data_IF_784707802980
#
_entry.id   IF_784707802980
#
_cell.length_a   1.000
_cell.length_b   1.000
_cell.length_c   1.000
_cell.angle_alpha   90.00
_cell.angle_beta   90.00
_cell.angle_gamma   90.00
#
_symmetry.space_group_name_H-M   'P 1'
#
loop_
_entity.id
_entity.type
_entity.pdbx_description
1 polymer ?
#
# COMPACT_ATOMS: atom_id res chain seq x y z
N UNK A 1 5.69 6.68 -1.14
CA UNK A 1 5.92 7.98 -1.79
C UNK A 1 4.52 8.36 -2.39
N UNK A 2 3.72 9.61 -1.70
CA UNK A 2 2.98 10.34 -1.55
C UNK A 2 2.51 11.01 -2.79
N UNK A 3 1.55 10.89 -3.14
CA UNK A 3 1.01 11.99 -4.08
C UNK A 3 1.43 13.18 -3.45
N UNK A 4 1.77 14.19 -5.09
CA UNK A 4 2.30 15.54 -4.60
C UNK A 4 2.55 16.05 -3.60
N UNK A 5 3.80 15.27 -2.77
CA UNK A 5 4.68 15.18 -1.91
C UNK A 5 6.00 16.31 -2.40
N UNK A 6 6.96 17.07 -1.81
CA UNK A 6 7.97 17.75 -2.58
C UNK A 6 9.41 16.59 -2.65
N UNK A 7 9.76 16.28 -3.43
CA UNK A 7 11.15 15.93 -3.41
C UNK A 7 12.09 15.75 -2.02
N UNK A 8 12.57 16.72 -1.13
CA UNK A 8 12.77 17.16 -0.41
C UNK A 8 12.67 16.70 1.10
N UNK A 9 11.50 16.21 0.79
CA UNK A 9 10.47 15.55 2.48
C UNK A 9 10.92 14.47 2.87
N UNK A 10 10.99 14.46 4.23
CA UNK A 10 11.52 13.29 5.05
C UNK A 10 11.27 12.01 4.68
N UNK A 11 9.48 11.94 4.57
CA UNK A 11 9.48 10.95 3.83
C UNK A 11 9.42 10.33 2.35
N UNK A 12 9.72 10.79 1.69
CA UNK A 12 10.17 10.93 0.16
C UNK A 12 11.65 10.41 -0.05
N UNK A 13 12.74 10.96 1.24
CA UNK A 13 13.97 10.95 1.57
C UNK A 13 14.48 9.81 2.00
N UNK A 14 12.91 8.35 2.91
CA UNK A 14 12.87 7.95 3.44
C UNK A 14 13.21 6.50 2.33
N UNK A 15 11.49 6.68 1.85
CA UNK A 15 11.18 5.75 1.07
C UNK A 15 12.30 5.43 -0.14
N UNK A 16 13.05 6.13 -0.42
CA UNK A 16 14.29 6.52 -1.62
C UNK A 16 15.45 5.13 -1.17
N UNK A 17 15.71 5.24 0.76
CA UNK A 17 16.40 3.86 0.92
C UNK A 17 15.72 2.78 0.84
N UNK A 18 14.36 2.60 0.49
CA UNK A 18 13.49 1.36 0.54
C UNK A 18 13.02 0.45 -0.65
N UNK A 19 13.08 1.40 -1.76
CA UNK A 19 12.00 1.30 -2.83
C UNK A 19 13.32 0.31 -3.79
N UNK A 20 13.16 -0.15 -4.47
CA UNK A 20 13.84 -0.47 -5.60
C UNK A 20 13.94 0.24 -7.00
N UNK A 21 13.32 0.95 -7.45
CA UNK A 21 13.04 1.87 -8.01
C UNK A 21 14.05 3.30 -7.83
N UNK A 22 14.23 4.24 -8.98
CA UNK A 22 15.00 5.47 -8.77
C UNK A 22 13.82 6.42 -8.54
N UNK A 23 14.01 7.37 -7.37
CA UNK A 23 13.29 8.40 -7.32
C UNK A 23 14.13 9.79 -7.18
N UNK A 24 13.55 10.61 -8.59
CA UNK A 24 14.57 11.87 -9.10
C UNK A 24 13.46 12.74 -8.52
N UNK A 25 14.50 14.06 -8.86
CA UNK A 25 13.91 15.77 -8.42
C UNK A 25 13.38 15.93 -10.16
N UNK A 26 12.38 16.17 -10.28
CA UNK A 26 11.97 16.89 -11.30
C UNK A 26 11.11 18.12 -11.10
N UNK A 27 11.52 19.42 -11.22
CA UNK A 27 10.60 20.54 -10.60
C UNK A 27 10.20 20.28 -9.25
N UNK A 28 11.30 20.18 -8.32
CA UNK A 28 11.11 19.76 -7.00
C UNK A 28 10.45 18.87 -6.70
N UNK A 29 9.70 18.32 -7.55
CA UNK A 29 8.71 17.13 -7.62
C UNK A 29 9.34 15.83 -7.52
N UNK A 30 9.04 14.89 -6.65
CA UNK A 30 9.46 13.64 -6.74
C UNK A 30 9.18 12.68 -7.99
N UNK A 31 9.45 12.02 -9.22
CA UNK A 31 9.36 11.58 -9.92
C UNK A 31 9.86 9.80 -9.76
N UNK A 32 9.28 9.03 -10.26
CA UNK A 32 9.82 7.62 -10.45
C UNK A 32 10.79 7.46 -11.78
N UNK A 33 12.06 6.44 -12.28
CA UNK A 33 12.38 6.76 -13.06
C UNK A 33 12.52 5.30 -13.34
N UNK A 34 12.14 4.79 -14.56
CA UNK A 34 12.26 3.74 -15.07
C UNK A 34 13.19 3.41 -16.55
N UNK A 35 14.32 3.21 -16.73
CA UNK A 35 14.91 3.11 -17.51
C UNK A 35 15.29 4.54 -18.27
N UNK A 36 14.95 5.13 -19.31
CA UNK A 36 15.08 6.67 -19.65
C UNK A 36 14.07 7.21 -19.85
N UNK A 37 12.64 6.73 -19.09
CA UNK A 37 11.63 7.92 -18.77
C UNK A 37 11.60 8.43 -17.39
N UNK A 38 10.80 9.17 -16.90
CA UNK A 38 10.08 9.40 -15.97
C UNK A 38 8.96 9.86 -15.48
N UNK A 39 8.41 9.17 -14.47
CA UNK A 39 6.65 9.19 -14.30
C UNK A 39 6.92 10.26 -12.89
N UNK A 40 5.51 10.88 -13.44
CA UNK A 40 5.15 11.41 -12.14
C UNK A 40 3.93 10.01 -10.97
N UNK A 41 4.32 10.50 -9.70
CA UNK A 41 3.42 9.74 -9.02
C UNK A 41 2.27 9.54 -9.61
N UNK A 42 1.37 10.37 -10.07
CA UNK A 42 -0.11 10.27 -10.47
C UNK A 42 -0.23 9.63 -11.82
N UNK A 43 0.85 9.45 -12.65
CA UNK A 43 0.79 9.01 -13.94
C UNK A 43 1.40 6.83 -13.76
N UNK A 44 1.58 7.07 -12.49
CA UNK A 44 1.83 5.65 -12.15
C UNK A 44 0.86 4.99 -11.58
N UNK A 45 -0.23 6.10 -10.67
CA UNK A 45 -1.43 5.77 -10.09
C UNK A 45 -2.46 5.48 -11.39
N UNK A 46 -2.41 6.54 -12.61
CA UNK A 46 -3.01 6.24 -13.37
C UNK A 46 -2.94 5.02 -13.96
N UNK A 47 -2.04 4.30 -14.39
CA UNK A 47 -1.71 2.93 -14.75
C UNK A 47 -2.41 1.68 -14.09
N UNK A 48 -2.55 1.90 -12.50
CA UNK A 48 -3.33 1.23 -11.80
C UNK A 48 -4.76 1.44 -12.28
N UNK A 49 -5.31 2.49 -11.97
CA UNK A 49 -6.75 2.70 -12.25
C UNK A 49 -6.84 2.23 -14.06
N UNK A 50 -6.15 2.27 -15.19
CA UNK A 50 -6.26 1.85 -16.40
C UNK A 50 -6.49 0.44 -16.12
N UNK A 51 -5.77 -0.30 -15.45
CA UNK A 51 -5.86 -1.93 -15.19
C UNK A 51 -7.03 -2.18 -14.38
N UNK A 52 -7.30 -1.70 -13.47
CA UNK A 52 -8.66 -1.88 -12.70
C UNK A 52 -10.11 -1.54 -13.85
N UNK A 53 -10.03 -0.35 -14.71
CA UNK A 53 -10.76 -0.14 -15.57
C UNK A 53 -10.90 -1.59 -16.58
N UNK A 54 -9.91 -2.05 -17.24
CA UNK A 54 -9.76 -2.71 -17.96
C UNK A 54 -9.96 -4.15 -17.34
N UNK A 55 -10.25 -4.52 -15.92
CA UNK A 55 -10.61 -5.44 -15.42
C UNK A 55 -12.56 -5.33 -15.47
N UNK A 56 -12.65 -4.28 -15.10
CA UNK A 56 -14.29 -4.04 -15.30
C UNK A 56 -15.09 -4.43 -16.36
N UNK A 57 -14.31 -3.54 -17.28
CA UNK A 57 -14.91 -3.21 -18.95
C UNK A 57 -14.78 -5.08 -18.84
N UNK A 58 -13.47 -6.15 -18.95
CA UNK A 58 -13.49 -7.22 -19.09
C UNK A 58 -14.93 -8.41 -18.09
N UNK A 59 -14.89 -8.11 -17.43
CA UNK A 59 -15.92 -8.26 -16.31
C UNK A 59 -17.57 -8.06 -17.26
N UNK A 60 -18.01 -6.89 -17.68
CA UNK A 60 -19.39 -5.92 -18.23
C UNK A 60 -18.71 -6.29 -19.24
N UNK A 61 -18.65 -6.34 -20.06
CA UNK A 61 -18.42 -6.80 -21.61
C UNK A 61 -18.82 -5.18 -22.36
N UNK A 62 -18.39 -4.08 -22.07
CA UNK A 62 -18.73 -2.71 -22.06
C UNK A 62 -17.65 -1.68 -21.50
N UNK A 63 -17.41 -0.90 -22.48
CA UNK A 63 -16.68 0.33 -21.85
C UNK A 63 -16.97 0.88 -20.39
N UNK A 64 -16.43 1.22 -19.77
CA UNK A 64 -16.14 2.22 -18.43
C UNK A 64 -15.91 3.49 -18.29
N UNK A 65 -16.73 4.74 -18.69
CA UNK A 65 -15.88 5.63 -18.37
C UNK A 65 -15.70 6.50 -16.89
N UNK A 66 -16.83 5.72 -16.18
CA UNK A 66 -17.08 6.94 -14.66
C UNK A 66 -16.60 6.15 -13.81
N UNK A 67 -16.02 6.35 -12.69
CA UNK A 67 -15.42 6.05 -11.43
C UNK A 67 -15.80 6.83 -10.13
N UNK A 68 -16.09 6.21 -8.72
CA UNK A 68 -15.50 7.02 -7.31
C UNK A 68 -14.43 5.98 -6.80
N UNK A 69 -13.21 6.89 -6.95
CA UNK A 69 -11.78 6.43 -6.16
C UNK A 69 -11.94 6.94 -4.82
N UNK A 70 -11.22 6.11 -4.14
CA UNK A 70 -10.94 5.85 -2.72
C UNK A 70 -9.68 7.09 -2.11
N UNK A 71 -9.65 7.47 -1.04
CA UNK A 71 -8.45 8.38 -0.97
C UNK A 71 -8.62 7.52 0.95
N UNK A 72 -6.99 7.89 1.34
CA UNK A 72 -7.39 7.79 2.81
C UNK A 72 -7.91 9.11 3.42
N UNK A 73 -8.21 8.64 4.68
CA UNK A 73 -9.15 9.82 5.07
C UNK A 73 -8.22 11.54 5.58
N UNK A 74 -6.73 11.15 5.95
CA UNK A 74 -5.86 12.29 5.55
C UNK A 74 -5.56 12.90 5.03
N UNK A 75 -5.84 12.39 3.80
CA UNK A 75 -5.23 12.77 2.30
C UNK A 75 -5.86 14.49 2.26
N UNK A 76 -4.45 15.62 2.06
CA UNK A 76 -5.38 16.97 2.11
C UNK A 76 -5.73 17.43 0.32
N UNK A 77 -5.72 18.54 0.36
CA UNK A 77 -7.05 18.74 -1.11
C UNK A 77 -5.64 18.55 -2.25
N UNK A 78 -4.49 18.74 -2.14
CA UNK A 78 -3.39 18.25 -2.82
C UNK A 78 -3.20 16.67 -3.24
N UNK A 79 -3.29 16.03 -2.61
CA UNK A 79 -3.30 14.49 -2.83
C UNK A 79 -4.90 14.16 -2.97
N UNK A 80 -6.27 14.33 -2.58
CA UNK A 80 -7.23 14.43 -3.56
C UNK A 80 -7.14 15.01 -4.86
N UNK A 81 -6.59 15.86 -5.21
CA UNK A 81 -6.78 16.48 -6.74
C UNK A 81 -5.92 15.86 -7.16
N UNK A 82 -4.44 15.60 -6.86
CA UNK A 82 -3.87 14.67 -7.50
C UNK A 82 -4.03 12.78 -7.81
N UNK A 83 -5.31 12.57 -6.80
CA UNK A 83 -5.76 11.09 -6.80
C UNK A 83 -6.69 11.41 -8.44
N UNK A 84 -7.70 12.37 -8.14
CA UNK A 84 -8.53 13.09 -9.41
C UNK A 84 -7.69 13.18 -10.67
N UNK A 85 -6.88 13.30 -10.58
CA UNK A 85 -5.95 13.75 -11.77
C UNK A 85 -5.70 12.58 -12.46
N UNK A 86 -4.65 11.52 -11.80
CA UNK A 86 -4.96 10.06 -11.71
C UNK A 86 -6.05 9.44 -12.49
N UNK A 87 -7.09 9.87 -12.11
CA UNK A 87 -8.03 9.02 -12.74
C UNK A 87 -8.65 9.77 -13.74
N UNK A 88 -8.04 10.90 -14.18
CA UNK A 88 -8.79 11.49 -15.98
C UNK A 88 -7.25 11.22 -16.77
N UNK A 89 -6.50 11.16 -16.48
CA UNK A 89 -4.89 10.51 -16.93
C UNK A 89 -5.76 9.14 -17.16
N UNK A 90 -6.26 8.51 -16.64
CA UNK A 90 -6.41 6.39 -17.15
C UNK A 90 -8.30 7.10 -17.85
N UNK A 91 -8.57 8.08 -18.27
CA UNK A 91 -9.77 7.78 -18.95
C UNK A 91 -10.86 7.54 -18.45
N UNK A 92 -10.93 8.12 -17.11
CA UNK A 92 -12.09 7.77 -16.24
C UNK A 92 -12.62 9.25 -16.14
N UNK A 93 -13.75 9.37 -16.12
CA UNK A 93 -14.57 10.78 -15.09
C UNK A 93 -14.91 10.32 -13.60
N UNK A 94 -13.74 10.84 -13.01
CA UNK A 94 -13.99 10.81 -11.29
C UNK A 94 -15.35 11.41 -10.79
N UNK A 95 -16.21 10.49 -10.36
CA UNK A 95 -17.81 11.57 -9.89
C UNK A 95 -17.37 11.94 -8.57
N UNK A 96 -16.45 10.74 -8.23
CA UNK A 96 -16.22 11.44 -6.78
C UNK A 96 -15.06 10.94 -6.36
N UNK A 97 -14.50 11.67 -5.06
CA UNK A 97 -13.92 10.75 -4.75
C UNK A 97 -14.06 10.89 -3.05
N UNK A 98 -13.93 9.42 -2.04
CA UNK A 98 -14.22 8.87 -1.09
C UNK A 98 -13.24 8.61 0.08
N UNK A 99 -13.28 9.18 1.58
CA UNK A 99 -12.68 8.40 2.08
C UNK A 99 -13.20 6.84 2.15
N UNK A 100 -12.01 6.05 2.69
CA UNK A 100 -11.46 4.81 2.76
C UNK A 100 -12.43 4.61 4.06
N UNK A 101 -12.26 5.17 5.07
CA UNK A 101 -13.18 4.31 6.28
C UNK A 101 -14.66 4.74 6.12
N UNK A 102 -14.96 5.93 5.25
CA UNK A 102 -16.33 6.12 4.84
C UNK A 102 -16.96 4.96 3.82
N UNK A 103 -16.00 4.55 3.09
CA UNK A 103 -16.54 3.65 1.86
C UNK A 103 -16.72 2.09 2.43
N UNK A 104 -15.80 1.95 3.49
CA UNK A 104 -15.83 0.74 4.70
C UNK A 104 -17.24 1.11 5.65
N UNK A 105 -17.39 1.86 6.01
CA UNK A 105 -18.71 2.24 6.95
C UNK A 105 -20.03 2.08 6.15
N UNK A 106 -19.71 2.66 4.96
CA UNK A 106 -21.15 2.47 4.17
C UNK A 106 -21.32 1.40 3.55
N UNK A 107 -20.31 0.00 2.96
CA UNK A 107 -20.17 -1.08 2.86
C UNK A 107 -20.90 -1.84 4.26
N UNK A 108 -20.44 -1.47 5.54
CA UNK A 108 -20.85 -2.19 6.85
C UNK A 108 -22.63 -1.48 7.49
N UNK A 109 -23.13 -0.36 6.71
CA UNK A 109 -24.50 0.17 6.99
C UNK A 109 -25.16 -0.08 6.56
N UNK A 110 -25.11 -0.11 5.01
CA UNK A 110 -25.96 -0.40 3.92
C UNK A 110 -27.08 -1.68 4.13
N UNK A 111 -27.28 -2.79 4.87
CA UNK A 111 -27.96 -3.34 5.10
C UNK A 111 -28.38 -3.39 6.62
N UNK A 112 -27.92 -2.53 7.26
CA UNK A 112 -28.00 -2.24 8.88
C UNK A 112 -29.60 -1.35 8.80
N UNK A 113 -30.92 -2.07 9.73
CA UNK A 113 -31.20 -1.45 10.02
C UNK A 113 -31.54 -0.86 11.56
N UNK A 114 -32.00 0.34 12.19
CA UNK A 114 -31.74 0.34 13.68
C UNK A 114 -31.77 2.08 13.98
N UNK A 115 -31.60 2.24 14.60
CA UNK A 115 -31.52 3.39 15.73
C UNK A 115 -29.73 3.93 15.02
N UNK A 116 -29.56 5.13 15.29
CA UNK A 116 -28.43 5.50 15.44
C UNK A 116 -27.14 4.84 16.09
N UNK A 117 -26.14 4.95 15.73
CA UNK A 117 -24.91 3.72 16.01
C UNK A 117 -23.46 4.41 15.78
N UNK A 118 -23.07 3.84 16.65
CA UNK A 118 -21.72 4.53 16.95
C UNK A 118 -20.31 3.31 16.24
N UNK A 119 -19.70 3.70 15.13
CA UNK A 119 -18.95 3.10 14.40
C UNK A 119 -17.79 2.79 14.36
N UNK A 120 -16.50 2.50 14.67
CA UNK A 120 -15.07 2.52 14.97
C UNK A 120 -14.45 1.81 13.78
N UNK A 121 -13.82 2.45 12.82
CA UNK A 121 -13.22 1.56 11.19
C UNK A 121 -12.16 1.70 11.89
N UNK A 122 -11.30 0.44 12.23
CA UNK A 122 -9.89 0.09 12.09
C UNK A 122 -9.44 -0.20 10.60
N UNK A 123 -8.93 0.69 9.81
CA UNK A 123 -7.58 -0.01 8.71
C UNK A 123 -6.36 0.23 8.32
N UNK A 124 -5.56 -1.25 8.70
CA UNK A 124 -4.68 -0.88 8.42
C UNK A 124 -4.00 -1.68 7.30
N UNK A 125 -3.83 -0.72 6.75
CA UNK A 125 -3.17 -1.31 5.01
C UNK A 125 -1.97 -1.71 4.87
N UNK A 126 -1.51 -1.79 3.25
CA UNK A 126 0.03 -1.84 3.15
C UNK A 126 1.05 -0.96 3.46
N UNK A 127 0.78 0.15 3.76
CA UNK A 127 1.58 1.33 3.86
C UNK A 127 1.05 2.78 4.83
N UNK A 128 -0.75 2.36 4.87
CA UNK A 128 -1.26 3.23 5.96
C UNK A 128 -1.83 2.59 6.82
N UNK A 129 -2.26 3.69 7.95
CA UNK A 129 -3.44 3.24 9.30
C UNK A 129 -3.82 4.32 9.15
N UNK A 130 -5.14 3.80 9.51
CA UNK A 130 -6.48 4.90 9.96
C UNK A 130 -7.36 4.37 11.11
N UNK A 131 -8.16 4.80 11.91
CA UNK A 131 -8.87 4.77 12.91
C UNK A 131 -10.09 6.15 12.68
N UNK A 132 -10.92 5.50 12.52
CA UNK A 132 -12.00 6.87 12.33
C UNK A 132 -13.19 6.15 13.39
N UNK A 133 -13.64 7.32 14.02
CA UNK A 133 -15.09 7.14 14.39
C UNK A 133 -16.43 7.81 13.60
N UNK A 134 -16.95 6.88 13.27
CA UNK A 134 -18.49 7.43 12.85
C UNK A 134 -19.76 7.33 13.24
N UNK A 135 -21.01 8.27 13.30
CA UNK A 135 -21.93 7.66 13.25
C UNK A 135 -22.82 7.27 12.31
N UNK A 136 -24.05 6.41 12.48
CA UNK A 136 -24.45 6.04 11.83
C UNK A 136 -26.00 5.99 11.64
N UNK A 137 -26.90 7.04 11.36
CA UNK A 137 -28.32 7.18 11.63
C UNK A 137 -29.06 6.96 10.28
N UNK A 138 -29.70 6.27 9.74
CA UNK A 138 -30.56 5.90 8.80
C UNK A 138 -30.22 6.12 7.16
N UNK A 139 -28.74 5.96 7.25
CA UNK A 139 -28.00 6.27 6.00
C UNK A 139 -27.34 7.23 6.05
N UNK A 140 -27.19 8.43 6.81
CA UNK A 140 -26.59 9.50 7.02
C UNK A 140 -25.28 8.63 7.82
N UNK A 141 -24.05 8.69 7.44
CA UNK A 141 -22.85 8.75 8.03
C UNK A 141 -22.08 9.95 8.16
N UNK A 142 -21.61 10.07 9.57
CA UNK A 142 -21.28 11.43 9.64
C UNK A 142 -19.74 10.52 10.45
N UNK A 143 -18.66 11.64 9.80
CA UNK A 143 -17.39 11.19 11.11
C UNK A 143 -17.25 11.83 12.01
N UNK A 144 -17.62 11.49 12.92
CA UNK A 144 -17.05 12.07 14.62
C UNK A 144 -15.62 12.49 15.04
N UNK A 145 -14.52 11.47 14.35
CA UNK A 145 -13.26 11.59 14.96
C UNK A 145 -12.67 10.89 13.87
N UNK A 146 -11.28 11.44 13.47
CA UNK A 146 -10.20 10.32 12.26
C UNK A 146 -8.77 10.40 13.53
N UNK A 147 -8.24 9.16 13.19
CA UNK A 147 -6.46 9.60 13.89
C UNK A 147 -5.89 8.17 12.76
N UNK A 148 -4.82 8.72 12.67
CA UNK A 148 -3.54 7.60 12.04
C UNK A 148 -2.60 7.63 11.85
N UNK A 149 -2.03 6.69 10.97
CA UNK A 149 -0.01 7.36 10.29
C UNK A 149 -0.29 7.03 8.68
N UNK A 150 0.23 8.31 8.31
CA UNK A 150 0.57 7.81 6.40
C UNK A 150 1.31 6.77 6.33
N UNK A 151 2.29 6.49 7.25
CA UNK A 151 4.02 5.43 6.57
C UNK A 151 4.07 3.91 7.48
N UNK A 152 2.92 3.79 8.00
CA UNK A 152 2.86 2.42 8.95
C UNK A 152 2.09 1.30 8.09
N UNK A 153 2.16 0.33 7.69
CA UNK A 153 1.59 -0.66 7.44
C UNK A 153 2.29 -2.25 7.60
N UNK A 154 1.53 -2.86 6.72
CA UNK A 154 2.07 -4.33 6.38
C UNK A 154 3.47 -4.55 5.57
N UNK A 155 4.07 -3.40 4.89
CA UNK A 155 5.29 -2.98 5.02
C UNK A 155 6.52 -3.37 5.81
N UNK A 156 6.38 -1.98 6.78
CA UNK A 156 6.70 -2.29 7.62
C UNK A 156 6.86 -3.63 8.74
N UNK A 157 6.16 -4.42 8.17
CA UNK A 157 6.02 -5.76 9.36
C UNK A 157 7.05 -6.83 8.31
N UNK A 158 6.77 -6.71 6.89
CA UNK A 158 7.67 -7.60 6.29
C UNK A 158 9.14 -6.58 6.50
N UNK A 159 9.51 -5.47 6.47
CA UNK A 159 10.79 -5.32 6.68
C UNK A 159 11.23 -5.39 7.93
N UNK A 160 10.85 -5.76 9.34
CA UNK A 160 11.13 -6.55 10.66
C UNK A 160 11.72 -7.50 10.08
N UNK A 161 10.64 -8.52 9.45
CA UNK A 161 11.04 -9.70 9.39
C UNK A 161 12.03 -10.10 8.37
N UNK A 162 12.29 -9.43 6.89
CA UNK A 162 13.46 -9.03 6.73
C UNK A 162 14.50 -9.32 7.24
N UNK A 163 14.70 -7.77 8.09
CA UNK A 163 15.77 -7.50 8.75
C UNK A 163 16.05 -8.41 9.66
N UNK A 164 15.12 -9.21 10.57
CA UNK A 164 15.41 -10.61 11.37
C UNK A 164 16.57 -11.71 10.53
N UNK A 165 15.84 -11.83 9.46
CA UNK A 165 16.30 -13.04 8.02
C UNK A 165 17.68 -12.45 7.74
N UNK A 166 18.16 -11.09 7.98
CA UNK A 166 19.60 -10.94 7.28
C UNK A 166 20.44 -11.12 8.06
N UNK A 167 19.83 -10.28 9.89
CA UNK A 167 20.84 -10.63 10.55
C UNK A 167 21.36 -12.09 11.08
N UNK A 168 20.36 -13.15 11.06
CA UNK A 168 20.20 -14.19 10.98
C UNK A 168 21.33 -15.18 10.19
N UNK A 169 21.41 -14.89 8.74
CA UNK A 169 22.28 -15.01 7.63
C UNK A 169 23.69 -14.47 8.20
N UNK A 170 23.70 -13.49 8.50
CA UNK A 170 25.01 -12.92 8.76
C UNK A 170 25.67 -13.32 9.91
N UNK A 171 24.91 -13.76 11.22
CA UNK A 171 25.51 -14.52 11.99
C UNK A 171 25.76 -15.79 11.62
N UNK A 172 24.77 -16.64 10.95
CA UNK A 172 24.89 -18.23 11.24
C UNK A 172 26.01 -18.60 9.93
N UNK A 173 26.01 -17.54 9.20
CA UNK A 173 26.78 -18.40 7.53
C UNK A 173 26.99 -17.22 6.97
N UNK A 174 28.15 -15.91 7.67
CA UNK A 174 28.46 -14.88 7.44
C UNK A 174 27.93 -14.10 5.54
N UNK A 175 26.89 -14.27 5.49
CA UNK A 175 25.99 -14.00 4.57
C UNK A 175 25.18 -12.92 4.65
N UNK A 176 25.84 -11.62 3.89
CA UNK A 176 25.53 -10.07 3.85
C UNK A 176 24.72 -9.71 2.65
N UNK A 177 23.39 -9.52 2.64
CA UNK A 177 22.21 -9.67 1.28
C UNK A 177 22.33 -8.16 0.77
N UNK A 178 22.72 -7.59 2.27
CA UNK A 178 22.39 -5.92 2.58
C UNK A 178 22.20 -4.63 0.83
N UNK A 179 23.00 -5.55 0.40
CA UNK A 179 23.83 -4.55 -1.07
C UNK A 179 23.18 -5.12 -2.24
N UNK A 180 22.56 -6.24 -2.36
CA UNK A 180 21.79 -7.11 -3.49
C UNK A 180 20.39 -6.71 -3.53
N UNK A 181 19.87 -5.89 -4.22
CA UNK A 181 18.77 -5.54 -4.62
C UNK A 181 17.80 -6.77 -4.85
N UNK A 182 18.51 -7.71 -5.36
CA UNK A 182 18.34 -8.75 -6.30
C UNK A 182 17.33 -9.91 -5.09
N UNK A 183 18.67 -10.06 -4.67
CA UNK A 183 18.43 -11.25 -3.22
C UNK A 183 17.36 -10.63 -2.09
N UNK A 184 17.42 -9.00 -2.10
CA UNK A 184 16.49 -8.47 -1.35
C UNK A 184 15.01 -8.56 -1.80
N UNK A 185 14.81 -8.29 -2.98
CA UNK A 185 13.35 -8.53 -3.59
C UNK A 185 12.87 -9.82 -3.26
N UNK A 186 13.70 -11.18 -3.85
CA UNK A 186 13.68 -12.63 -3.43
C UNK A 186 12.91 -12.81 -1.76
N UNK A 187 13.96 -11.93 -0.88
CA UNK A 187 13.69 -12.27 0.47
C UNK A 187 12.80 -11.79 0.63
N UNK A 188 11.72 -10.39 0.32
CA UNK A 188 10.44 -9.68 0.47
C UNK A 188 9.51 -10.29 0.23
N UNK A 189 9.35 -11.24 -1.15
CA UNK A 189 8.69 -11.62 -1.58
C UNK A 189 7.88 -12.91 -0.87
N UNK A 190 9.40 -13.54 -0.47
CA UNK A 190 8.82 -15.00 0.57
C UNK A 190 8.44 -14.93 2.11
N UNK A 191 9.04 -13.28 2.65
CA UNK A 191 9.09 -12.83 3.47
C UNK A 191 7.27 -12.56 3.63
N UNK A 192 6.84 -11.67 2.64
CA UNK A 192 5.47 -11.53 2.46
C UNK A 192 4.17 -12.60 2.59
N UNK A 193 4.72 -13.46 1.69
CA UNK A 193 3.99 -15.03 1.62
C UNK A 193 3.86 -15.88 2.76
N UNK A 194 5.13 -15.55 3.77
CA UNK A 194 5.14 -16.02 5.41
C UNK A 194 4.60 -15.51 6.06
N UNK A 195 4.72 -14.01 6.11
CA UNK A 195 3.08 -13.36 7.22
C UNK A 195 2.16 -13.47 6.84
N UNK A 196 1.49 -13.72 5.16
CA UNK A 196 0.31 -13.58 5.30
C UNK A 196 -0.21 -15.39 5.97
N UNK A 197 0.68 -16.36 5.52
CA UNK A 197 0.39 -17.98 5.49
C UNK A 197 -0.17 -17.72 7.40
N UNK A 198 1.20 -16.91 8.32
CA UNK A 198 1.22 -16.77 9.85
C UNK A 198 -0.11 -16.16 10.03
N UNK A 199 -1.20 -15.44 9.38
CA UNK A 199 -2.39 -15.01 9.83
C UNK A 199 -3.22 -16.41 10.15
N UNK A 200 -3.24 -17.69 9.33
CA UNK A 200 -4.05 -18.63 9.88
C UNK A 200 -3.15 -19.90 10.57
N UNK A 201 -1.81 -19.62 9.91
CA UNK A 201 -1.06 -20.38 10.54
C UNK A 201 -0.10 -20.52 12.02
N UNK A 202 0.37 -21.40 13.22
CA UNK A 202 1.22 -21.56 13.53
C UNK A 202 2.38 -21.10 13.25
N UNK A 203 3.18 -22.07 12.56
CA UNK A 203 4.39 -21.75 12.01
C UNK A 203 4.43 -21.82 10.07
N UNK A 204 5.73 -21.05 9.37
CA UNK A 204 5.36 -21.42 8.01
C UNK A 204 7.07 -21.19 7.70
N UNK A 205 7.10 -22.13 6.65
CA UNK A 205 8.41 -22.35 6.56
C UNK A 205 9.07 -21.02 4.99
N UNK A 206 9.63 -20.15 5.22
CA UNK A 206 10.57 -19.55 4.23
C UNK A 206 11.68 -19.91 3.45
N UNK A 207 11.57 -20.62 2.13
CA UNK A 207 12.34 -21.03 1.66
C UNK A 207 12.72 -20.30 -0.01
N UNK A 208 13.99 -19.91 0.12
CA UNK A 208 14.61 -18.76 -0.92
C UNK A 208 15.81 -19.28 -1.77
N UNK A 209 15.64 -20.05 -2.64
CA UNK A 209 16.74 -20.92 -3.55
C UNK A 209 17.58 -19.48 -4.25
N UNK A 210 18.96 -19.97 -4.57
CA UNK A 210 20.65 -19.06 -5.03
C UNK A 210 19.75 -17.50 -4.49
N UNK A 211 19.60 -17.71 -3.01
CA UNK A 211 19.36 -16.29 -2.54
C UNK A 211 20.38 -15.24 -3.06
N UNK A 212 21.60 -15.81 -2.70
CA UNK A 212 22.05 -14.78 -2.78
C UNK A 212 24.37 -15.86 -2.92
N UNK A 213 24.91 -15.51 -4.44
CA UNK A 213 26.52 -16.64 -4.56
C UNK A 213 25.90 -18.24 -3.94
N UNK A 214 24.88 -18.28 -4.61
CA UNK A 214 24.59 -19.94 -4.45
C UNK A 214 23.98 -20.56 -2.99
N UNK A 215 24.15 -19.41 -2.17
CA UNK A 215 23.31 -19.71 -0.52
C UNK A 215 21.90 -19.88 -1.00
N UNK A 216 21.29 -21.08 -0.09
CA UNK A 216 19.83 -21.30 -0.10
C UNK A 216 19.44 -20.97 1.26
N UNK A 217 18.41 -19.87 1.50
CA UNK A 217 17.75 -20.10 2.32
C UNK A 217 16.44 -20.68 3.15
N UNK A 218 16.75 -21.43 4.00
CA UNK A 218 15.38 -22.61 4.85
C UNK A 218 15.20 -22.62 6.09
N UNK A 219 14.09 -21.42 6.66
CA UNK A 219 14.37 -21.41 7.49
C UNK A 219 12.58 -21.37 7.98
N UNK A 220 12.32 -21.39 9.55
CA UNK A 220 10.97 -21.61 9.95
C UNK A 220 10.25 -20.37 10.73
N UNK A 221 9.30 -19.47 10.28
CA UNK A 221 9.24 -18.59 11.18
C UNK A 221 7.78 -18.96 12.21
N UNK A 222 7.81 -18.82 13.34
CA UNK A 222 6.58 -19.10 14.03
C UNK A 222 5.99 -17.96 15.11
N UNK A 223 4.62 -17.86 14.92
CA UNK A 223 3.80 -17.60 15.27
C UNK A 223 3.09 -17.66 17.18
N UNK A 224 4.23 -16.78 17.80
CA UNK A 224 4.44 -16.69 18.76
C UNK A 224 3.09 -16.06 19.79
N UNK A 225 2.61 -16.77 20.65
CA UNK A 225 1.02 -16.25 21.68
C UNK A 225 1.66 -15.15 22.45
#
# INVERSE_FOLDING_TARGET
MSLRSQYNDKSVQADKKLVPYEIVSKDEKPYVKVDDATYAPEEVSAMILQKMKATAETFLGKEIEHAVVTVPAYFNDAQRQATKDAGTISGLKVERIINEPTAAAIAYGMDKSGGESNVLVFDLGGGTFDVTLLTIDNGVFEVLATNGDTHLGGEDFDQRVMQYFIKMMKKKSNVDITKDKRALQKLRKEVERVKRALSSQHQARLEVEALSDGYDLSETLVRTK
#
